data_IF_189866616311
#
_entry.id   IF_189866616311
#
_cell.length_a   1.000
_cell.length_b   1.000
_cell.length_c   1.000
_cell.angle_alpha   90.00
_cell.angle_beta   90.00
_cell.angle_gamma   90.00
#
_symmetry.space_group_name_H-M   'P 1'
#
loop_
_entity.id
_entity.type
_entity.pdbx_description
1 polymer ?
#
# COMPACT_ATOMS: atom_id res chain seq x y z
N UNK A 1 -7.24 9.17 -6.42
CA UNK A 1 -5.80 8.96 -5.52
C UNK A 1 -6.66 8.56 -4.36
N UNK A 2 -6.00 7.26 -3.55
CA UNK A 2 -5.97 6.75 -2.18
C UNK A 2 -4.58 7.03 -1.18
N UNK A 3 -5.35 7.20 0.06
CA UNK A 3 -3.97 7.28 1.02
C UNK A 3 -3.78 6.01 1.33
N UNK A 4 -2.83 5.44 1.84
CA UNK A 4 -2.10 4.49 2.57
C UNK A 4 -1.43 4.79 3.80
N UNK A 5 -1.63 4.72 5.02
CA UNK A 5 -0.72 5.34 6.41
C UNK A 5 0.10 4.07 6.77
N UNK A 6 1.37 3.91 7.09
CA UNK A 6 1.88 2.95 7.17
C UNK A 6 2.21 2.21 8.34
N UNK A 7 2.00 1.11 8.66
CA UNK A 7 2.09 0.18 9.96
C UNK A 7 0.27 -0.06 10.28
N UNK A 8 -0.51 0.15 9.17
CA UNK A 8 -1.94 0.29 10.06
C UNK A 8 -2.33 -0.20 8.83
N UNK A 9 -4.06 -0.56 8.97
CA UNK A 9 -5.00 -0.83 8.36
C UNK A 9 -5.45 0.29 7.30
N UNK A 10 -5.41 0.15 5.74
CA UNK A 10 -6.15 1.17 5.41
C UNK A 10 -7.63 0.93 4.31
N UNK A 11 -8.57 1.20 4.97
CA UNK A 11 -9.41 1.34 3.70
C UNK A 11 -9.58 2.13 3.02
N UNK A 12 -9.90 1.31 1.47
CA UNK A 12 -9.78 1.84 0.43
C UNK A 12 -10.96 1.48 -0.59
N UNK A 13 -11.54 2.56 -1.47
CA UNK A 13 -13.31 2.48 -1.54
C UNK A 13 -12.80 2.37 -3.11
N UNK A 14 -13.14 1.99 -4.14
CA UNK A 14 -13.14 2.03 -5.56
C UNK A 14 -14.72 1.66 -6.58
N UNK A 15 -14.83 1.74 -7.45
CA UNK A 15 -16.18 1.69 -8.14
C UNK A 15 -15.17 0.45 -9.98
N UNK A 16 -15.03 -0.87 -9.25
CA UNK A 16 -14.13 -1.67 -10.26
C UNK A 16 -15.12 -2.30 -10.80
N UNK A 17 -16.55 -2.45 -10.24
CA UNK A 17 -17.34 -3.52 -11.17
C UNK A 17 -17.70 -3.21 -12.69
N UNK A 18 -17.80 -2.16 -12.58
CA UNK A 18 -18.34 -1.29 -14.30
C UNK A 18 -17.31 -1.56 -15.26
N UNK A 19 -15.99 -1.83 -15.24
CA UNK A 19 -14.96 -2.59 -15.98
C UNK A 19 -15.06 -4.07 -15.56
N UNK A 20 -14.96 -4.71 -14.41
CA UNK A 20 -15.40 -5.84 -14.63
C UNK A 20 -16.05 -7.43 -15.10
N UNK A 21 -15.60 -7.80 -15.52
CA UNK A 21 -16.62 -8.96 -16.72
C UNK A 21 -16.75 -9.64 -16.11
N UNK A 22 -15.14 -10.39 -15.15
CA UNK A 22 -15.39 -11.61 -14.76
C UNK A 22 -16.70 -11.80 -13.83
N UNK A 23 -16.98 -12.99 -13.33
CA UNK A 23 -18.32 -13.53 -12.57
C UNK A 23 -17.74 -12.99 -11.29
N UNK A 24 -16.75 -14.00 -10.19
CA UNK A 24 -16.34 -13.70 -9.52
C UNK A 24 -14.77 -13.58 -9.37
N UNK A 25 -14.60 -12.05 -9.34
CA UNK A 25 -13.27 -11.68 -9.56
C UNK A 25 -12.41 -11.96 -8.30
N UNK A 26 -10.97 -11.88 -8.45
CA UNK A 26 -10.36 -11.76 -7.38
C UNK A 26 -9.50 -10.37 -8.11
N UNK A 27 -9.11 -9.20 -7.05
CA UNK A 27 -8.18 -8.20 -7.26
C UNK A 27 -7.02 -8.03 -7.22
N UNK A 28 -6.20 -8.30 -7.90
CA UNK A 28 -4.27 -8.40 -7.90
C UNK A 28 -4.34 -6.56 -7.92
N UNK A 29 -3.83 -6.19 -6.65
CA UNK A 29 -3.03 -4.40 -6.52
C UNK A 29 -1.52 -4.95 -7.12
N UNK A 30 -1.09 -4.04 -7.78
CA UNK A 30 0.18 -3.52 -8.06
C UNK A 30 0.47 -1.87 -7.81
N UNK A 31 1.14 -1.69 -6.78
CA UNK A 31 1.74 -0.44 -6.22
C UNK A 31 3.11 -0.28 -7.23
N UNK A 32 3.43 0.87 -7.68
CA UNK A 32 4.96 1.03 -8.24
C UNK A 32 5.51 2.38 -8.03
N UNK A 33 6.70 2.44 -7.71
CA UNK A 33 7.40 3.76 -7.25
C UNK A 33 8.10 4.42 -7.94
N UNK A 34 8.00 5.11 -8.69
CA UNK A 34 8.91 5.57 -10.25
C UNK A 34 9.87 6.18 -9.50
N UNK A 35 10.55 6.40 -8.37
CA UNK A 35 11.90 6.65 -7.94
C UNK A 35 12.72 5.21 -7.77
N UNK A 36 12.64 4.57 -7.08
CA UNK A 36 12.95 2.94 -7.25
C UNK A 36 12.61 2.33 -8.02
N UNK A 37 11.78 2.40 -8.95
CA UNK A 37 11.18 1.03 -10.09
C UNK A 37 11.17 0.14 -9.05
N UNK A 38 10.52 0.34 -8.21
CA UNK A 38 10.18 -1.34 -6.70
C UNK A 38 8.35 -1.43 -7.74
N UNK A 39 8.25 -3.09 -7.95
CA UNK A 39 6.65 -2.99 -7.64
C UNK A 39 6.52 -3.90 -6.82
N UNK A 40 5.23 -3.84 -5.56
CA UNK A 40 4.95 -4.63 -5.16
C UNK A 40 3.12 -5.06 -5.40
N UNK A 41 2.92 -5.96 -4.99
CA UNK A 41 1.63 -6.68 -5.38
C UNK A 41 0.81 -7.41 -4.14
N UNK A 42 -0.40 -7.11 -4.24
CA UNK A 42 -1.11 -7.96 -3.05
C UNK A 42 -2.56 -8.31 -3.53
N UNK A 43 -3.44 -9.12 -3.10
CA UNK A 43 -4.52 -9.70 -3.49
C UNK A 43 -5.51 -9.16 -2.53
N UNK A 44 -6.47 -8.49 -2.83
CA UNK A 44 -7.35 -8.52 -1.26
C UNK A 44 -8.75 -8.77 -2.21
N UNK A 45 -9.54 -9.06 -1.04
CA UNK A 45 -10.72 -9.11 -1.14
C UNK A 45 -11.65 -8.09 -0.84
N UNK A 46 -13.03 -8.13 -1.76
CA UNK A 46 -13.76 -7.15 -1.84
C UNK A 46 -14.82 -7.53 -0.78
N UNK A 47 -14.55 -6.46 0.55
CA UNK A 47 -15.83 -6.43 1.31
C UNK A 47 -17.19 -5.43 1.65
N UNK A 48 -17.28 -4.84 0.26
CA UNK A 48 -18.61 -4.47 0.23
C UNK A 48 -19.77 -4.61 0.36
N UNK A 49 -20.85 -3.82 1.12
CA UNK A 49 -22.04 -4.67 1.15
C UNK A 49 -22.68 -4.12 -0.20
N UNK A 50 -22.08 -3.85 -1.26
CA UNK A 50 -23.03 -3.54 -2.17
C UNK A 50 -21.74 -3.38 -3.35
N UNK A 51 -21.51 -4.39 -3.62
CA UNK A 51 -20.18 -4.59 -4.66
C UNK A 51 -20.27 -4.14 -6.29
N UNK A 52 -22.12 -4.18 -6.29
CA UNK A 52 -22.58 -3.41 -8.05
C UNK A 52 -22.56 -1.62 -7.75
N UNK A 53 -22.22 -0.88 -6.66
CA UNK A 53 -21.84 0.35 -6.74
C UNK A 53 -20.31 0.85 -6.24
N UNK A 54 -20.16 0.53 -5.21
CA UNK A 54 -18.32 0.25 -4.84
C UNK A 54 -17.57 -1.16 -4.44
N UNK A 55 -16.48 -0.77 -4.60
CA UNK A 55 -15.76 -2.44 -3.72
C UNK A 55 -15.07 -1.63 -3.14
N UNK A 56 -14.85 -2.23 -1.80
CA UNK A 56 -14.47 -2.07 -0.36
C UNK A 56 -12.77 -2.92 -0.13
N UNK A 57 -11.64 -2.55 0.02
CA UNK A 57 -10.61 -3.06 -0.01
C UNK A 57 -10.01 -2.77 1.77
N UNK A 58 -9.56 -3.63 2.46
CA UNK A 58 -8.62 -3.04 3.68
C UNK A 58 -7.46 -3.88 3.26
N UNK A 59 -6.11 -2.81 2.93
CA UNK A 59 -4.93 -3.07 2.24
C UNK A 59 -4.05 -2.80 3.52
N UNK A 60 -3.60 -3.97 4.23
CA UNK A 60 -2.71 -4.05 5.66
C UNK A 60 -1.01 -3.44 5.12
N UNK A 61 -0.78 -2.21 5.68
CA UNK A 61 0.58 -1.97 5.44
C UNK A 61 1.42 -2.36 6.77
N UNK A 62 2.86 -3.21 6.41
CA UNK A 62 3.26 -4.10 7.66
C UNK A 62 4.59 -4.11 7.43
N UNK A 63 5.28 -4.95 8.25
CA UNK A 63 6.78 -4.85 7.46
C UNK A 63 6.74 -6.50 7.14
N UNK A 64 7.25 -7.32 6.57
CA UNK A 64 7.47 -8.79 6.11
C UNK A 64 5.96 -9.22 5.62
N UNK A 65 5.32 -8.30 4.64
CA UNK A 65 4.15 -8.86 4.30
C UNK A 65 3.81 -10.32 4.22
N UNK A 66 2.50 -10.37 3.98
CA UNK A 66 2.26 -11.79 2.72
C UNK A 66 1.00 -11.41 2.42
N UNK A 67 1.60 -11.20 0.36
CA UNK A 67 0.90 -11.09 -0.47
C UNK A 67 -0.93 -11.16 -1.03
N UNK A 68 -0.82 -12.37 -0.27
CA UNK A 68 -1.80 -13.30 -0.24
C UNK A 68 -3.48 -12.72 0.98
N UNK A 69 -2.37 -12.29 1.48
CA UNK A 69 -3.66 -11.42 2.90
C UNK A 69 -3.47 -10.07 2.62
N UNK A 70 -3.52 -9.52 1.58
CA UNK A 70 -3.58 -7.84 1.07
C UNK A 70 -2.87 -6.88 2.37
N UNK A 71 -1.45 -7.74 2.34
CA UNK A 71 -0.37 -6.81 2.82
C UNK A 71 0.65 -6.50 1.97
N UNK A 72 0.85 -5.27 2.04
CA UNK A 72 2.25 -4.57 1.78
C UNK A 72 2.89 -3.91 2.35
N UNK A 73 4.19 -4.03 2.15
CA UNK A 73 5.29 -2.96 2.70
C UNK A 73 5.94 -1.71 1.60
N UNK A 74 5.37 -0.45 1.39
CA UNK A 74 5.43 0.39 0.90
C UNK A 74 6.69 1.32 1.27
N UNK A 75 7.98 1.64 0.60
CA UNK A 75 9.07 2.07 0.69
C UNK A 75 9.91 2.69 -0.14
N UNK A 76 9.98 3.86 -0.60
CA UNK A 76 10.05 5.21 0.67
C UNK A 76 8.10 5.27 1.18
N UNK A 77 7.98 6.20 1.81
CA UNK A 77 6.99 7.20 1.65
C UNK A 77 6.83 8.28 0.91
N UNK A 78 5.69 8.05 -0.09
CA UNK A 78 5.23 9.42 -0.97
C UNK A 78 4.29 9.15 -2.16
N UNK A 79 4.62 8.88 -3.52
CA UNK A 79 3.58 8.70 -4.01
C UNK A 79 4.12 7.27 -4.74
N UNK A 80 3.08 6.52 -4.83
CA UNK A 80 2.93 5.28 -5.39
C UNK A 80 1.98 5.44 -7.03
N UNK A 81 1.92 5.42 -8.06
CA UNK A 81 1.17 4.60 -8.68
C UNK A 81 0.63 3.05 -8.65
N UNK A 82 -0.57 3.07 -8.63
CA UNK A 82 -1.35 1.86 -8.32
C UNK A 82 -2.09 1.44 -10.03
N UNK A 83 -1.91 0.01 -9.76
CA UNK A 83 -2.73 -0.73 -10.63
C UNK A 83 -3.46 -1.61 -10.12
N UNK A 84 -5.06 -2.13 -10.33
CA UNK A 84 -6.02 -2.97 -10.11
C UNK A 84 -6.69 -3.66 -10.97
N UNK A 85 -6.04 -4.88 -11.18
CA UNK A 85 -6.64 -6.32 -12.15
C UNK A 85 -7.64 -6.54 -11.50
N UNK A 86 -8.68 -7.09 -11.99
CA UNK A 86 -9.70 -8.88 -12.06
C UNK A 86 -9.14 -9.48 -12.83
N UNK A 87 -9.01 -10.65 -11.54
CA UNK A 87 -8.50 -11.69 -12.41
C UNK A 87 -9.52 -13.38 -11.65
N UNK A 88 -9.07 -14.36 -12.13
CA UNK A 88 -10.07 -15.29 -11.86
C UNK A 88 -8.70 -16.37 -10.84
N UNK A 89 -8.06 -15.63 -10.94
CA UNK A 89 -7.08 -17.24 -10.10
C UNK A 89 -6.72 -15.47 -8.52
N UNK A 90 -6.91 -17.19 -7.59
CA UNK A 90 -6.89 -16.64 -6.09
C UNK A 90 -5.54 -16.27 -5.49
N UNK A 91 -4.11 -16.51 -6.43
CA UNK A 91 -2.93 -16.66 -6.00
C UNK A 91 -1.97 -16.13 -7.18
N UNK A 92 -2.50 -15.57 -7.86
CA UNK A 92 -1.50 -15.22 -8.91
C UNK A 92 -1.19 -13.53 -8.65
N UNK A 93 0.03 -13.81 -8.27
CA UNK A 93 0.75 -12.58 -7.81
C UNK A 93 1.33 -11.47 -9.37
N UNK A 94 1.50 -11.91 -10.53
CA UNK A 94 2.42 -11.67 -11.72
C UNK A 94 1.13 -10.51 -11.91
N UNK A 95 1.27 -9.35 -12.42
CA UNK A 95 0.20 -8.74 -13.14
C UNK A 95 0.26 -8.79 -14.70
N UNK A 96 1.54 -9.17 -14.93
CA UNK A 96 1.59 -9.84 -16.55
C UNK A 96 0.45 -11.19 -16.91
N UNK A 97 -0.22 -11.79 -15.96
CA UNK A 97 -1.12 -13.04 -16.12
C UNK A 97 -2.12 -13.17 -15.63
N UNK A 98 -2.38 -11.62 -15.09
CA UNK A 98 -3.88 -10.95 -15.12
C UNK A 98 -4.72 -11.07 -15.85
N UNK A 99 -6.21 -10.82 -15.88
CA UNK A 99 -7.31 -11.11 -17.37
C UNK A 99 -7.41 -9.92 -17.18
N UNK A 100 -8.01 -8.59 -16.48
CA UNK A 100 -8.46 -7.36 -16.70
C UNK A 100 -8.00 -6.10 -15.85
N UNK A 101 -7.08 -5.51 -16.53
CA UNK A 101 -6.82 -4.15 -16.05
C UNK A 101 -8.21 -3.28 -15.93
N UNK A 102 -8.60 -3.31 -14.73
CA UNK A 102 -9.92 -2.10 -14.18
C UNK A 102 -9.69 -0.94 -13.57
N UNK A 103 -8.56 -0.60 -12.94
CA UNK A 103 -8.53 0.50 -12.68
C UNK A 103 -7.09 1.03 -12.22
N UNK A 104 -6.92 2.49 -12.61
CA UNK A 104 -5.38 2.77 -12.80
C UNK A 104 -4.94 4.40 -11.68
N UNK A 105 -4.55 4.37 -10.91
CA UNK A 105 -4.48 5.93 -10.19
C UNK A 105 -3.32 6.11 -9.34
N UNK A 106 -3.20 6.94 -8.23
CA UNK A 106 -1.94 7.51 -7.06
C UNK A 106 -2.24 7.30 -6.07
N UNK A 107 -1.57 6.71 -4.66
CA UNK A 107 -1.72 6.32 -3.53
C UNK A 107 -0.79 7.32 -3.11
N UNK A 108 -0.58 8.20 -2.02
CA UNK A 108 -0.16 8.57 -1.46
C UNK A 108 -0.19 7.80 0.21
N UNK A 109 1.73 7.28 -0.12
CA UNK A 109 2.03 6.38 0.78
C UNK A 109 2.66 7.62 2.28
N UNK A 110 1.74 8.00 3.46
CA UNK A 110 2.34 8.46 4.66
C UNK A 110 2.89 7.63 5.32
N UNK A 111 4.13 8.28 5.70
CA UNK A 111 4.89 8.08 6.69
C UNK A 111 4.64 7.59 8.50
N UNK A 112 5.68 6.54 8.95
CA UNK A 112 4.98 6.48 10.69
C UNK A 112 5.80 7.98 10.79
N UNK A 113 5.00 8.62 11.68
CA UNK A 113 5.41 9.85 12.33
C UNK A 113 6.78 9.15 13.41
N UNK A 114 8.36 9.80 12.75
CA UNK A 114 9.17 9.42 13.39
C UNK A 114 9.43 10.36 15.31
N UNK A 115 9.72 9.21 15.86
CA UNK A 115 9.96 9.90 17.07
C UNK A 115 11.26 11.18 17.06
N UNK A 116 10.94 11.66 17.28
CA UNK A 116 12.07 12.93 17.57
C UNK A 116 12.98 12.24 18.28
N UNK A 117 14.28 12.33 17.82
CA UNK A 117 15.74 12.12 18.61
C UNK A 117 16.04 13.44 19.35
N UNK A 118 15.21 13.47 20.94
CA UNK A 118 16.12 14.91 21.29
C UNK A 118 17.45 15.10 21.47
N UNK A 119 18.49 15.74 21.11
CA UNK A 119 19.67 15.68 21.13
C UNK A 119 19.98 16.06 22.98
N UNK A 120 20.69 15.56 23.67
CA UNK A 120 20.79 16.12 24.71
C UNK A 120 22.42 16.30 25.23
N UNK A 121 22.70 17.17 24.05
CA UNK A 121 24.43 17.37 24.43
C UNK A 121 24.80 18.44 25.41
N UNK A 122 24.02 18.19 26.79
CA UNK A 122 24.88 19.33 28.07
C UNK A 122 26.32 18.08 28.40
N UNK A 123 27.70 18.44 27.85
CA UNK A 123 28.33 17.91 28.37
C UNK A 123 28.48 18.26 29.66
N UNK A 124 28.15 17.76 30.96
CA UNK A 124 28.33 17.80 32.38
C UNK A 124 29.62 18.18 32.49
N UNK A 125 30.98 17.94 31.63
CA UNK A 125 32.18 17.98 32.25
C UNK A 125 33.01 18.89 31.26
N UNK A 126 32.69 20.44 31.67
CA UNK A 126 33.82 21.18 31.15
C UNK A 126 34.89 21.10 32.11
N UNK A 127 35.81 20.68 31.59
CA UNK A 127 37.15 20.93 32.40
C UNK A 127 38.22 22.17 32.33
N UNK A 128 37.50 23.19 32.84
CA UNK A 128 38.00 24.23 33.15
C UNK A 128 39.42 24.17 33.92
N UNK A 129 40.61 24.24 33.25
CA UNK A 129 42.22 24.55 33.39
C UNK A 129 42.16 26.10 33.76
N UNK A 130 42.26 26.69 34.69
CA UNK A 130 42.83 27.71 35.14
C UNK A 130 44.12 27.69 35.34
N UNK A 131 44.72 28.39 34.30
CA UNK A 131 46.49 28.61 34.29
C UNK A 131 46.91 29.70 35.46
#
# INVERSE_FOLDING_TARGET
MILINKGTNNLVIFTLKEKTTRPNPKYLFEFSNSQTNESITCIAADTSDYPERYNSFEIVEITSPSPLLAQVELTPSGFWEYKVYAQDSATNLQPANADELVETGLAYVVGTAETTYTYNDQPTNAFIYNG
#
